data_IF_035657369759
#
_entry.id   IF_035657369759
#
_cell.length_a   1.000
_cell.length_b   1.000
_cell.length_c   1.000
_cell.angle_alpha   90.00
_cell.angle_beta   90.00
_cell.angle_gamma   90.00
#
_symmetry.space_group_name_H-M   'P 1'
#
loop_
_entity.id
_entity.type
_entity.pdbx_description
1 polymer ?
#
# COMPACT_ATOMS: atom_id res chain seq x y z
N UNK A 1 41.67 -47.40 1.07
CA UNK A 1 40.28 -47.59 1.86
C UNK A 1 39.72 -46.68 2.94
N UNK A 2 38.77 -45.88 1.44
CA UNK A 2 38.13 -45.04 2.08
C UNK A 2 36.37 -44.81 2.30
N UNK A 3 36.48 -44.59 3.72
CA UNK A 3 35.43 -44.26 4.44
C UNK A 3 34.66 -43.29 3.99
N UNK A 4 34.10 -42.69 3.50
CA UNK A 4 33.11 -41.70 3.13
C UNK A 4 32.31 -41.41 3.62
N UNK A 5 31.91 -40.62 4.69
CA UNK A 5 30.74 -40.57 5.78
C UNK A 5 29.61 -39.56 5.13
N UNK A 6 28.20 -40.03 4.59
CA UNK A 6 27.42 -39.52 4.07
C UNK A 6 26.89 -38.11 5.27
N UNK A 7 26.43 -37.21 4.30
CA UNK A 7 25.56 -36.40 4.98
C UNK A 7 24.65 -36.43 6.03
N UNK A 8 24.86 -36.12 7.03
CA UNK A 8 23.76 -36.17 8.37
C UNK A 8 22.62 -34.96 7.72
N UNK A 9 21.46 -35.67 7.67
CA UNK A 9 20.73 -34.73 7.40
C UNK A 9 20.07 -34.45 8.92
N UNK A 10 20.50 -33.29 9.47
CA UNK A 10 19.41 -32.65 10.38
C UNK A 10 18.72 -32.44 9.89
N UNK A 11 17.45 -33.22 9.91
CA UNK A 11 15.87 -32.48 10.00
C UNK A 11 15.96 -31.89 10.67
N UNK A 12 15.57 -30.32 10.46
CA UNK A 12 15.60 -29.06 10.94
C UNK A 12 13.36 -29.15 11.26
N UNK A 13 13.66 -29.86 12.49
CA UNK A 13 11.97 -29.47 13.35
C UNK A 13 11.41 -28.59 13.42
N UNK A 14 11.04 -27.98 12.54
CA UNK A 14 9.70 -27.10 12.29
C UNK A 14 8.46 -27.32 13.25
N UNK A 15 8.50 -26.80 14.36
CA UNK A 15 7.81 -27.12 15.11
C UNK A 15 6.60 -26.02 14.61
N UNK A 16 5.39 -26.32 13.71
CA UNK A 16 4.46 -25.36 13.96
C UNK A 16 3.77 -25.73 15.03
N UNK A 17 3.15 -24.47 15.57
CA UNK A 17 2.20 -24.03 17.31
C UNK A 17 1.23 -23.55 16.41
N UNK A 18 0.06 -24.89 16.24
CA UNK A 18 -1.45 -24.50 15.77
C UNK A 18 -1.71 -24.72 17.28
N UNK A 19 -1.43 -23.62 18.05
CA UNK A 19 -2.50 -23.48 19.46
C UNK A 19 -3.32 -22.20 18.59
N UNK A 20 -4.58 -22.77 19.73
CA UNK A 20 -5.82 -21.70 19.07
C UNK A 20 -5.51 -20.74 20.14
N UNK A 21 -4.17 -20.57 21.12
CA UNK A 21 -3.59 -19.40 22.30
C UNK A 21 -3.67 -18.08 21.59
N UNK A 22 -2.91 -18.39 20.61
CA UNK A 22 -2.46 -17.27 19.79
C UNK A 22 -3.40 -16.68 18.77
N UNK A 23 -5.13 -16.89 19.42
CA UNK A 23 -6.49 -16.18 18.77
C UNK A 23 -7.29 -15.84 19.44
N UNK A 24 -7.14 -16.29 20.90
CA UNK A 24 -7.77 -15.78 22.33
C UNK A 24 -7.32 -14.19 22.11
N UNK A 25 -8.80 -13.58 22.58
CA UNK A 25 -8.38 -12.04 22.29
C UNK A 25 -8.58 -11.12 21.27
N UNK A 26 -7.74 -12.19 19.84
CA UNK A 26 -7.39 -11.70 18.34
C UNK A 26 -8.01 -10.53 18.13
N UNK A 27 -9.46 -10.59 18.33
CA UNK A 27 -10.87 -10.01 17.62
C UNK A 27 -11.08 -8.73 18.48
N UNK A 28 -10.76 -8.80 20.25
CA UNK A 28 -10.96 -7.71 20.70
C UNK A 28 -9.50 -6.66 20.55
N UNK A 29 -8.36 -7.37 20.61
CA UNK A 29 -7.15 -6.48 20.14
C UNK A 29 -7.42 -5.76 18.65
N UNK A 30 -8.19 -6.31 17.89
CA UNK A 30 -8.69 -5.42 16.19
C UNK A 30 -9.02 -4.16 16.60
N UNK A 31 -10.23 -4.76 17.32
CA UNK A 31 -11.35 -3.91 17.53
C UNK A 31 -11.12 -2.82 18.35
N UNK A 32 -10.08 -2.80 19.38
CA UNK A 32 -9.22 -1.74 19.93
C UNK A 32 -8.15 -0.96 19.32
N UNK A 33 -7.83 -1.57 18.32
CA UNK A 33 -6.75 -0.80 17.15
C UNK A 33 -4.88 -1.68 17.91
N UNK A 34 -5.17 -2.79 18.19
CA UNK A 34 -3.77 -3.14 18.58
C UNK A 34 -3.89 -4.42 17.54
N UNK A 35 -2.99 -4.21 17.34
CA UNK A 35 -1.56 -5.64 17.01
C UNK A 35 -2.65 -7.02 16.88
N UNK A 36 -2.71 -7.95 16.23
CA UNK A 36 -3.31 -9.18 16.03
C UNK A 36 -2.98 -10.28 17.23
N UNK A 37 -1.87 -10.14 16.81
CA UNK A 37 -0.76 -10.59 18.04
C UNK A 37 0.27 -10.13 18.76
N UNK A 38 1.01 -10.35 19.85
CA UNK A 38 1.19 -9.17 20.72
C UNK A 38 3.03 -9.22 20.57
N UNK A 39 3.49 -9.81 19.62
CA UNK A 39 4.79 -10.33 18.97
C UNK A 39 4.98 -9.40 17.62
N UNK A 40 3.92 -9.15 17.19
CA UNK A 40 3.81 -8.07 15.97
C UNK A 40 4.72 -6.80 15.71
N UNK A 41 3.55 -5.66 16.51
CA UNK A 41 4.05 -4.63 16.49
C UNK A 41 3.76 -3.77 17.97
N UNK A 42 3.88 -2.95 18.42
CA UNK A 42 3.71 -2.00 20.29
C UNK A 42 4.96 -2.26 21.18
N UNK A 43 4.44 -1.72 22.27
CA UNK A 43 5.73 -1.78 23.25
C UNK A 43 6.54 -2.41 23.86
N UNK A 44 5.63 -3.97 23.84
CA UNK A 44 6.33 -5.24 24.20
C UNK A 44 7.61 -5.62 23.23
N UNK A 45 7.32 -5.23 22.11
CA UNK A 45 7.87 -5.99 20.49
C UNK A 45 9.15 -4.56 20.60
N UNK A 46 8.95 -3.33 20.64
CA UNK A 46 9.26 -2.27 20.18
C UNK A 46 10.66 -1.79 21.18
N UNK A 47 10.30 -2.14 22.66
CA UNK A 47 10.95 -1.50 23.47
C UNK A 47 12.07 -2.07 23.86
N UNK A 48 13.10 -2.17 24.13
CA UNK A 48 14.48 -2.72 24.29
C UNK A 48 14.06 -3.54 25.88
N UNK A 49 14.61 -4.96 25.95
CA UNK A 49 14.69 -5.91 26.59
C UNK A 49 15.31 -5.57 27.90
N UNK A 50 16.17 -4.51 27.86
CA UNK A 50 17.26 -4.20 28.87
C UNK A 50 17.88 -2.99 28.85
N UNK A 51 18.63 -2.26 29.42
CA UNK A 51 19.53 -0.93 29.79
C UNK A 51 20.42 -1.51 30.88
N UNK A 52 21.84 -0.10 30.22
CA UNK A 52 22.92 0.01 31.08
C UNK A 52 22.45 0.18 32.88
N UNK A 53 23.23 0.01 33.78
CA UNK A 53 22.22 0.58 34.68
C UNK A 53 22.35 2.32 34.46
N UNK A 54 23.86 2.72 34.34
CA UNK A 54 24.02 3.95 34.07
C UNK A 54 22.96 4.86 33.49
N UNK A 55 21.74 4.26 32.74
CA UNK A 55 20.67 4.63 32.24
C UNK A 55 20.78 4.78 30.59
N UNK A 56 22.33 4.47 29.91
CA UNK A 56 22.80 3.94 28.57
C UNK A 56 21.35 3.27 28.00
N UNK A 57 20.90 3.72 26.60
CA UNK A 57 19.77 2.78 25.86
C UNK A 57 20.89 1.76 25.58
N UNK A 58 20.23 0.42 25.41
CA UNK A 58 20.61 -0.86 25.01
C UNK A 58 20.90 -0.41 23.61
N UNK A 59 22.08 -0.96 22.88
CA UNK A 59 22.32 -1.12 21.83
C UNK A 59 20.92 -1.92 20.67
N UNK A 60 20.57 -1.27 19.44
CA UNK A 60 19.19 -1.88 19.36
C UNK A 60 19.55 -3.50 18.28
N UNK A 61 18.21 -3.96 18.75
CA UNK A 61 18.20 -5.90 18.26
C UNK A 61 18.25 -5.63 16.37
N UNK A 62 18.95 -6.81 16.32
CA UNK A 62 19.05 -7.10 14.85
C UNK A 62 17.15 -7.31 14.44
N UNK A 63 16.59 -7.29 14.91
CA UNK A 63 15.07 -7.81 14.93
C UNK A 63 14.34 -6.60 14.71
N UNK A 64 15.15 -5.61 15.51
CA UNK A 64 14.09 -4.40 15.84
C UNK A 64 14.92 -3.03 14.24
N UNK A 65 15.79 -3.32 13.87
CA UNK A 65 16.96 -3.36 12.95
C UNK A 65 15.98 -3.23 11.42
N UNK A 66 15.53 -4.33 11.24
CA UNK A 66 15.19 -5.04 10.39
C UNK A 66 13.75 -4.43 10.36
N UNK A 67 12.93 -4.36 11.24
CA UNK A 67 11.41 -3.96 11.48
C UNK A 67 11.24 -2.60 10.94
N UNK A 68 12.51 -1.82 11.14
CA UNK A 68 12.21 -0.41 10.32
C UNK A 68 12.91 -0.32 9.87
N UNK A 69 13.70 -0.53 8.68
CA UNK A 69 14.07 -1.06 7.65
C UNK A 69 12.54 -1.65 6.67
N UNK A 70 12.27 -2.25 7.01
CA UNK A 70 10.59 -2.88 6.70
C UNK A 70 9.76 -1.98 6.83
N UNK A 71 9.43 -1.21 7.69
CA UNK A 71 8.42 0.21 7.52
C UNK A 71 8.93 1.28 6.92
N UNK A 72 10.35 1.76 6.31
CA UNK A 72 10.80 2.74 5.87
C UNK A 72 10.90 2.59 4.30
N UNK A 73 10.86 1.06 4.17
CA UNK A 73 10.70 0.68 2.78
C UNK A 73 8.92 0.83 1.86
N UNK A 74 8.11 0.29 3.14
CA UNK A 74 6.80 0.21 2.91
C UNK A 74 5.92 2.05 2.96
N UNK A 75 6.57 2.69 3.54
CA UNK A 75 6.15 4.02 3.98
C UNK A 75 6.66 4.70 2.48
N UNK A 76 7.93 4.77 1.82
CA UNK A 76 8.23 5.58 0.52
C UNK A 76 7.38 4.34 -0.30
N UNK A 77 7.25 3.37 -0.44
CA UNK A 77 6.28 2.39 -1.14
C UNK A 77 4.63 3.23 -1.59
N UNK A 78 4.63 3.78 -0.20
CA UNK A 78 2.91 4.26 -0.10
C UNK A 78 3.17 5.77 -0.91
N UNK A 79 4.47 6.73 -0.61
CA UNK A 79 3.91 7.65 -0.53
C UNK A 79 4.48 7.99 -2.21
N UNK A 80 5.31 6.95 -2.79
CA UNK A 80 5.35 6.93 -4.27
C UNK A 80 4.59 6.68 -4.96
N UNK A 81 3.34 5.39 -4.86
CA UNK A 81 2.14 5.22 -4.97
C UNK A 81 1.07 6.54 -5.33
N UNK A 82 1.15 7.12 -4.12
CA UNK A 82 0.05 7.98 -3.93
C UNK A 82 0.22 9.66 -4.73
N UNK A 83 1.80 9.49 -5.13
CA UNK A 83 1.98 10.59 -6.22
C UNK A 83 1.92 10.21 -7.42
N UNK A 84 1.92 8.62 -7.93
CA UNK A 84 1.78 8.22 -9.21
C UNK A 84 0.27 8.36 -10.04
N UNK A 85 -0.56 7.80 -8.50
CA UNK A 85 -1.95 8.48 -8.83
C UNK A 85 -2.71 9.50 -9.04
N UNK A 86 -1.73 10.98 -8.19
CA UNK A 86 -2.25 12.53 -7.97
C UNK A 86 -1.56 12.92 -9.31
N UNK A 87 -0.33 12.35 -10.00
CA UNK A 87 -0.11 12.93 -11.22
C UNK A 87 -0.95 12.46 -12.39
N UNK A 88 -1.73 11.04 -12.03
CA UNK A 88 -2.61 10.39 -13.04
C UNK A 88 -3.89 11.48 -13.49
N UNK A 89 -4.12 11.72 -11.46
CA UNK A 89 -5.67 12.51 -11.73
C UNK A 89 -5.44 13.71 -12.71
N UNK A 90 -4.44 14.66 -12.02
CA UNK A 90 -3.95 15.63 -12.71
C UNK A 90 -4.17 15.69 -14.34
N UNK A 91 -2.84 15.14 -15.12
CA UNK A 91 -3.16 14.46 -16.24
C UNK A 91 -4.81 14.28 -16.76
N UNK A 92 -5.72 13.88 -16.19
CA UNK A 92 -6.93 13.61 -16.98
C UNK A 92 -7.56 14.55 -16.71
N UNK A 93 -8.04 15.02 -15.75
CA UNK A 93 -8.30 16.50 -15.37
C UNK A 93 -7.58 18.01 -16.37
N UNK A 94 -6.74 17.95 -16.35
CA UNK A 94 -5.98 18.69 -17.94
C UNK A 94 -6.59 18.65 -19.31
N UNK A 95 -6.60 17.03 -19.44
CA UNK A 95 -7.11 16.25 -20.81
C UNK A 95 -8.43 16.63 -21.11
N UNK A 96 -9.54 16.61 -19.75
CA UNK A 96 -10.79 16.73 -19.53
C UNK A 96 -10.77 17.95 -20.16
N UNK A 97 -10.14 19.32 -19.64
CA UNK A 97 -10.43 20.88 -19.74
C UNK A 97 -10.15 21.31 -20.95
N UNK A 98 -8.84 21.17 -21.42
CA UNK A 98 -8.78 20.84 -23.14
C UNK A 98 -9.58 20.53 -24.12
N UNK A 99 -10.36 18.87 -23.82
CA UNK A 99 -11.18 18.28 -24.64
C UNK A 99 -12.20 19.05 -24.44
N UNK A 100 -13.12 19.86 -23.24
CA UNK A 100 -14.08 20.97 -23.44
C UNK A 100 -13.61 22.26 -23.54
N UNK A 101 -12.67 22.78 -23.91
CA UNK A 101 -11.86 23.99 -24.63
C UNK A 101 -11.92 23.54 -25.79
N UNK A 102 -11.90 22.55 -26.50
CA UNK A 102 -11.46 21.95 -28.15
C UNK A 102 -13.01 21.83 -28.57
N UNK A 103 -14.37 21.35 -27.63
CA UNK A 103 -15.35 21.11 -28.23
C UNK A 103 -16.31 22.24 -28.31
N UNK A 104 -15.92 23.49 -27.18
CA UNK A 104 -16.58 24.87 -27.37
C UNK A 104 -16.11 25.81 -28.71
N UNK A 105 -14.66 25.14 -28.70
CA UNK A 105 -14.01 26.22 -30.04
C UNK A 105 -14.54 25.80 -31.17
N UNK A 106 -14.32 24.42 -31.11
CA UNK A 106 -15.24 23.81 -32.31
C UNK A 106 -16.94 24.15 -32.78
N UNK A 107 -17.42 24.26 -31.45
CA UNK A 107 -18.88 24.47 -31.72
C UNK A 107 -18.87 25.82 -32.21
N UNK A 108 -18.19 27.47 -31.44
CA UNK A 108 -18.18 28.52 -32.25
C UNK A 108 -17.75 28.73 -33.41
N UNK A 109 -16.94 27.97 -33.87
CA UNK A 109 -16.28 28.12 -35.39
C UNK A 109 -17.32 27.00 -36.44
N UNK A 110 -18.31 26.25 -36.09
CA UNK A 110 -19.49 25.83 -36.64
C UNK A 110 -20.29 26.28 -37.37
N UNK A 111 -20.21 26.37 -38.66
CA UNK A 111 -20.93 27.15 -39.60
C UNK A 111 -22.39 26.60 -39.26
N UNK A 112 -23.67 27.36 -39.25
CA UNK A 112 -24.75 27.37 -39.37
C UNK A 112 -24.97 26.34 -40.37
N UNK A 113 -25.84 25.24 -39.68
CA UNK A 113 -26.15 24.01 -40.96
C UNK A 113 -27.19 24.23 -42.15
N UNK A 114 -27.08 24.13 -43.28
CA UNK A 114 -27.37 24.79 -44.34
C UNK A 114 -28.29 23.69 -44.69
N UNK A 115 -30.11 24.13 -44.88
CA UNK A 115 -30.95 23.30 -45.16
C UNK A 115 -32.11 24.17 -44.93
N UNK A 116 -33.19 23.64 -45.72
CA UNK A 116 -34.09 24.40 -46.49
C UNK A 116 -35.30 25.17 -45.86
N UNK A 117 -35.27 26.39 -44.78
CA UNK A 117 -35.78 27.58 -44.38
C UNK A 117 -37.27 27.78 -45.25
N UNK A 118 -37.39 27.38 -46.13
CA UNK A 118 -38.63 27.78 -46.90
C UNK A 118 -39.14 26.45 -47.42
N UNK A 119 -39.75 25.44 -46.74
CA UNK A 119 -40.60 24.35 -47.80
C UNK A 119 -41.30 24.33 -45.88
N UNK A 120 -42.11 24.82 -45.30
CA UNK A 120 -43.18 24.86 -44.65
C UNK A 120 -44.57 25.24 -45.65
N UNK A 121 -44.89 24.06 -46.01
CA UNK A 121 -46.54 23.72 -46.22
C UNK A 121 -46.74 24.98 -47.12
N UNK A 122 -47.81 24.93 -48.52
CA UNK A 122 -48.69 25.09 -49.34
C UNK A 122 -48.95 23.50 -49.67
N UNK A 123 -50.04 22.86 -48.17
CA UNK A 123 -50.82 21.80 -48.79
C UNK A 123 -52.44 22.74 -49.05
N UNK A 124 -52.79 22.68 -50.07
CA UNK A 124 -54.07 22.19 -50.23
C UNK A 124 -55.35 23.19 -49.85
#
# INVERSE_FOLDING_TARGET
MSTTWGPRGLAAVRCFSCGSIGRAGALWRITHGFAKSNSEYGVLTDNPDWSFADGRSAPPLKGQIRRQREAEETAARVLLLSREMERGREKWERQKDLNEQIKEEKRATELQRKGNKGRDRKST
#
